data_IF_577957151656
#
_entry.id   IF_577957151656
#
_cell.length_a   1.000
_cell.length_b   1.000
_cell.length_c   1.000
_cell.angle_alpha   90.00
_cell.angle_beta   90.00
_cell.angle_gamma   90.00
#
_symmetry.space_group_name_H-M   'P 1'
#
loop_
_entity.id
_entity.type
_entity.pdbx_description
1 polymer ?
#
# COMPACT_ATOMS: atom_id res chain seq x y z
N UNK A 1 -5.02 17.18 6.69
CA UNK A 1 -4.31 16.42 5.75
C UNK A 1 -3.20 16.75 4.89
N UNK A 2 -1.88 17.02 5.80
CA UNK A 2 -0.34 16.81 5.11
C UNK A 2 -0.65 16.54 3.56
N UNK A 3 -0.35 17.29 2.02
CA UNK A 3 0.30 16.44 1.50
C UNK A 3 1.31 16.40 1.26
N UNK A 4 1.68 15.73 1.21
CA UNK A 4 2.98 14.68 1.22
C UNK A 4 4.02 14.77 -0.57
N UNK A 5 4.63 15.66 -0.85
CA UNK A 5 5.47 16.04 -1.85
C UNK A 5 4.97 14.27 -2.58
N UNK A 6 4.87 14.80 -4.09
CA UNK A 6 4.54 13.36 -5.03
C UNK A 6 5.26 12.54 -5.01
N UNK A 7 5.50 11.39 -4.67
CA UNK A 7 6.61 9.99 -4.39
C UNK A 7 6.65 9.58 -5.91
N UNK A 8 8.04 9.48 -6.51
CA UNK A 8 8.33 8.61 -7.80
C UNK A 8 7.86 7.82 -8.18
N UNK A 9 6.82 6.62 -8.01
CA UNK A 9 6.10 6.33 -8.01
C UNK A 9 4.44 7.03 -8.26
N UNK A 10 4.62 8.16 -8.10
CA UNK A 10 3.23 8.89 -8.57
C UNK A 10 3.37 9.17 -10.10
N UNK A 11 4.59 9.64 -9.84
CA UNK A 11 4.84 9.57 -11.87
C UNK A 11 4.74 8.12 -12.78
N UNK A 12 4.98 7.04 -12.01
CA UNK A 12 4.36 5.91 -12.57
C UNK A 12 2.78 5.27 -13.18
N UNK A 13 1.93 6.18 -11.37
CA UNK A 13 0.44 6.00 -11.54
C UNK A 13 0.29 7.18 -12.01
N UNK A 14 0.49 8.44 -12.26
CA UNK A 14 -0.50 9.36 -13.02
C UNK A 14 -0.20 9.37 -14.74
N UNK A 15 0.41 9.02 -15.28
CA UNK A 15 0.89 8.26 -16.35
C UNK A 15 -0.59 8.30 -17.45
N UNK A 16 -1.88 7.56 -16.28
CA UNK A 16 -2.82 6.86 -17.19
C UNK A 16 -4.15 7.46 -16.47
N UNK A 17 -4.16 7.71 -15.24
CA UNK A 17 -5.29 8.02 -14.35
C UNK A 17 -5.02 9.27 -13.50
N UNK A 18 -6.40 10.64 -13.27
CA UNK A 18 -5.99 11.32 -12.24
C UNK A 18 -6.81 10.47 -11.20
N UNK A 19 -6.12 9.90 -9.88
CA UNK A 19 -6.66 8.78 -9.59
C UNK A 19 -6.45 9.94 -7.64
N UNK A 20 -7.86 9.75 -7.34
CA UNK A 20 -8.62 10.77 -6.14
C UNK A 20 -7.86 10.62 -5.01
N UNK A 21 -7.66 11.93 -4.33
CA UNK A 21 -7.51 11.98 -2.98
C UNK A 21 -7.53 10.55 -1.81
N UNK A 22 -8.72 10.05 -1.75
CA UNK A 22 -9.18 8.58 -1.67
C UNK A 22 -8.37 7.35 -1.88
N UNK A 23 -8.11 7.22 -2.71
CA UNK A 23 -7.12 6.30 -3.64
C UNK A 23 -5.84 6.52 -3.12
N UNK A 24 -4.97 7.54 -2.76
CA UNK A 24 -4.03 7.84 -2.29
C UNK A 24 -3.71 7.31 -1.00
N UNK A 25 -4.57 7.74 0.09
CA UNK A 25 -4.97 7.24 1.07
C UNK A 25 -5.24 5.77 1.58
N UNK A 26 -5.49 5.59 0.84
CA UNK A 26 -5.94 3.70 0.79
C UNK A 26 -3.91 2.86 0.67
N UNK A 27 -3.69 3.59 -0.74
CA UNK A 27 -2.11 2.88 -0.82
C UNK A 27 -1.41 3.37 0.44
N UNK A 28 -1.35 5.01 1.10
CA UNK A 28 -0.47 4.74 1.87
C UNK A 28 -0.58 4.21 3.27
N UNK A 29 -2.27 4.40 3.47
CA UNK A 29 -2.38 3.11 4.77
C UNK A 29 -2.48 1.48 4.41
N UNK A 30 -2.48 1.22 3.13
CA UNK A 30 -2.44 -0.29 2.86
C UNK A 30 -0.70 -0.34 3.16
N UNK A 31 0.57 0.58 2.46
CA UNK A 31 1.84 0.39 2.85
C UNK A 31 1.98 0.48 4.20
N UNK A 32 1.38 1.10 5.08
CA UNK A 32 1.45 1.50 6.60
C UNK A 32 1.41 0.28 7.29
N UNK A 33 0.03 -0.27 6.91
CA UNK A 33 0.06 -2.08 7.46
C UNK A 33 0.94 -2.62 7.39
N UNK A 34 1.03 -2.82 6.25
CA UNK A 34 2.34 -3.90 5.39
C UNK A 34 3.38 -3.84 6.02
N UNK A 35 4.37 -2.58 6.33
CA UNK A 35 5.72 -2.04 7.32
C UNK A 35 4.90 -2.24 8.71
N UNK A 36 3.94 -2.34 9.02
CA UNK A 36 3.88 -2.67 10.55
C UNK A 36 3.77 -4.36 11.03
N UNK A 37 2.65 -4.83 10.09
CA UNK A 37 2.95 -6.52 10.50
C UNK A 37 4.39 -7.04 9.98
N UNK A 38 4.86 -6.43 8.59
CA UNK A 38 5.95 -7.02 8.51
C UNK A 38 7.18 -6.83 9.90
N UNK A 39 7.06 -5.80 10.60
CA UNK A 39 8.04 -5.30 12.05
C UNK A 39 7.55 -6.40 12.58
N UNK A 40 5.92 -7.03 12.85
CA UNK A 40 6.11 -7.69 13.66
C UNK A 40 5.98 -9.41 13.38
N UNK A 41 6.84 -9.45 11.83
CA UNK A 41 7.20 -10.89 11.90
C UNK A 41 5.78 -11.16 11.04
N UNK A 42 4.88 -11.06 11.00
CA UNK A 42 3.57 -11.65 10.38
C UNK A 42 3.10 -11.21 8.96
N UNK A 43 2.79 -11.93 8.21
CA UNK A 43 2.16 -12.04 6.88
C UNK A 43 0.93 -11.06 6.78
N UNK A 44 0.71 -10.40 6.02
CA UNK A 44 -0.66 -9.78 5.89
C UNK A 44 -1.55 -10.47 4.54
N UNK A 45 -2.54 -10.75 4.92
CA UNK A 45 -3.80 -11.41 4.25
C UNK A 45 -4.78 -9.95 3.47
N UNK A 46 -5.46 -10.25 2.37
CA UNK A 46 -6.22 -9.53 1.61
C UNK A 46 -7.28 -9.38 2.70
N UNK A 47 -8.09 -10.12 3.21
CA UNK A 47 -8.90 -9.78 4.21
C UNK A 47 -8.46 -9.42 5.83
N UNK A 48 -7.17 -9.40 6.04
CA UNK A 48 -6.90 -8.20 6.71
C UNK A 48 -6.50 -6.88 6.37
N UNK A 49 -6.43 -6.76 5.44
CA UNK A 49 -6.42 -5.33 4.79
C UNK A 49 -8.03 -5.04 4.63
N UNK A 50 -8.84 -5.60 3.97
CA UNK A 50 -10.17 -5.09 3.89
C UNK A 50 -10.57 -4.57 5.29
N UNK A 51 -10.15 -5.40 6.59
CA UNK A 51 -10.59 -5.36 7.71
C UNK A 51 -10.24 -4.04 8.36
N UNK A 52 -9.11 -3.86 8.35
CA UNK A 52 -8.51 -2.75 8.69
C UNK A 52 -8.23 -1.43 7.94
N UNK A 53 -8.74 -1.62 6.79
CA UNK A 53 -8.75 -0.36 5.67
C UNK A 53 -10.34 0.02 5.90
N UNK A 54 -11.20 -1.06 6.60
CA UNK A 54 -12.92 -0.75 6.44
C UNK A 54 -13.16 -0.88 4.91
N UNK A 55 -12.88 -1.77 3.98
CA UNK A 55 -13.22 -1.09 2.86
C UNK A 55 -13.92 -2.51 2.30
N UNK A 56 -14.18 -3.08 0.85
CA UNK A 56 -14.91 -4.13 0.37
C UNK A 56 -13.56 -5.07 0.41
N UNK A 57 -13.78 -6.44 0.39
CA UNK A 57 -12.74 -6.81 0.09
C UNK A 57 -12.25 -6.78 -1.43
N UNK A 58 -13.06 -6.54 -2.74
CA UNK A 58 -12.65 -5.96 -4.07
C UNK A 58 -11.90 -4.76 -3.95
N UNK A 59 -12.14 -4.27 -2.79
CA UNK A 59 -11.75 -2.77 -3.12
C UNK A 59 -10.58 -3.34 -2.46
N UNK A 60 -9.85 -3.73 -1.99
CA UNK A 60 -8.66 -4.45 -0.89
C UNK A 60 -7.87 -5.00 -2.28
N UNK A 61 -8.51 -6.02 -2.92
CA UNK A 61 -8.21 -6.68 -4.14
C UNK A 61 -7.36 -5.67 -5.07
N UNK A 62 -8.41 -5.08 -5.44
CA UNK A 62 -7.88 -3.54 -6.85
C UNK A 62 -6.86 -2.69 -6.18
N UNK A 63 -6.49 -2.31 -4.72
CA UNK A 63 -5.79 -1.64 -4.14
C UNK A 63 -4.28 -2.33 -4.37
N UNK A 64 -4.31 -3.93 -3.42
CA UNK A 64 -2.79 -5.03 -3.74
C UNK A 64 -2.64 -5.06 -5.31
N UNK A 65 -3.42 -5.35 -6.11
CA UNK A 65 -3.10 -5.29 -7.42
C UNK A 65 -2.26 -4.07 -8.07
N UNK A 66 -3.12 -2.67 -7.18
CA UNK A 66 -2.53 -2.01 -8.25
C UNK A 66 -1.01 -1.65 -7.45
N UNK A 67 -0.61 -1.87 -6.67
CA UNK A 67 0.68 -2.10 -5.45
C UNK A 67 1.31 -3.08 -6.45
N UNK A 68 1.02 -4.24 -6.05
CA UNK A 68 1.99 -5.05 -6.81
C UNK A 68 2.50 -4.50 -8.79
N UNK A 69 1.38 -4.17 -9.31
CA UNK A 69 1.64 -3.57 -10.57
C UNK A 69 2.82 -2.99 -10.81
N UNK A 70 2.78 -1.71 -9.19
CA UNK A 70 3.83 -0.78 -9.08
C UNK A 70 5.36 -1.78 -9.21
N UNK A 71 5.62 -2.59 -7.88
CA UNK A 71 6.22 -3.12 -7.52
C UNK A 71 6.62 -2.89 -6.03
N UNK A 72 5.69 -2.91 -5.81
CA UNK A 72 5.81 -2.35 -4.44
C UNK A 72 5.12 -3.24 -3.37
N UNK A 73 4.31 -4.17 -3.84
CA UNK A 73 3.87 -5.67 -2.74
C UNK A 73 3.85 -7.02 -3.60
N UNK A 74 4.63 -7.38 -3.12
CA UNK A 74 4.38 -9.16 -3.57
C UNK A 74 3.54 -9.66 -2.69
N UNK A 75 2.80 -10.92 -3.14
CA UNK A 75 2.17 -12.30 -2.81
C UNK A 75 2.69 -13.30 -2.70
N UNK A 76 2.86 -13.97 -1.44
CA UNK A 76 3.73 -15.24 -1.37
C UNK A 76 2.48 -16.64 -1.92
N UNK A 77 2.93 -18.08 -1.95
CA UNK A 77 2.43 -18.77 -2.65
C UNK A 77 1.18 -19.09 -1.43
N UNK A 78 1.42 -18.67 -0.16
CA UNK A 78 0.00 -18.88 0.71
C UNK A 78 -0.68 -18.00 0.66
N UNK A 79 -0.87 -17.48 0.16
CA UNK A 79 -1.78 -16.19 -0.09
C UNK A 79 -1.12 -14.99 0.86
N UNK A 80 -0.46 -14.79 1.20
CA UNK A 80 0.46 -13.63 2.53
C UNK A 80 0.88 -12.72 1.44
N UNK A 81 0.62 -11.72 1.46
CA UNK A 81 1.49 -10.31 1.04
C UNK A 81 2.54 -10.00 1.93
N UNK A 82 3.47 -9.45 1.29
CA UNK A 82 4.68 -8.51 1.96
C UNK A 82 5.16 -7.22 0.82
N UNK A 83 5.84 -6.20 1.28
CA UNK A 83 5.95 -5.13 0.76
C UNK A 83 7.65 -5.66 0.40
N UNK A 84 7.50 -5.25 -1.21
CA UNK A 84 9.01 -5.37 -1.78
C UNK A 84 9.84 -4.38 -1.19
N UNK A 85 11.09 -4.65 -1.22
CA UNK A 85 12.42 -3.08 -0.97
C UNK A 85 11.80 -2.24 -1.39
N UNK A 86 11.13 -1.81 -2.57
CA UNK A 86 10.54 -0.57 -2.76
C UNK A 86 9.66 0.30 -2.60
N UNK A 87 8.78 -1.34 -1.96
CA UNK A 87 7.37 -1.13 -0.90
C UNK A 87 7.70 -0.25 0.35
N UNK A 88 8.48 -1.35 1.09
CA UNK A 88 9.09 -0.47 2.52
C UNK A 88 9.81 0.55 2.14
N UNK A 89 10.82 0.95 1.34
CA UNK A 89 11.31 2.33 1.82
C UNK A 89 9.97 3.56 1.55
N UNK A 90 9.14 3.33 0.35
CA UNK A 90 7.61 3.83 0.36
C UNK A 90 6.79 3.90 1.64
N UNK A 91 6.72 2.72 1.93
CA UNK A 91 6.22 2.96 3.32
C UNK A 91 6.52 3.79 4.59
N UNK A 92 8.03 3.55 4.70
CA UNK A 92 8.97 4.19 5.95
C UNK A 92 8.83 5.74 5.08
N UNK A 93 8.84 6.54 3.90
CA UNK A 93 8.58 8.13 3.73
C UNK A 93 6.88 7.79 4.61
N UNK A 94 6.03 7.01 3.42
CA UNK A 94 4.62 7.87 4.51
C UNK A 94 4.82 7.70 6.23
N UNK A 95 5.06 6.47 6.53
CA UNK A 95 5.39 6.73 8.19
C UNK A 95 5.91 8.07 8.97
N UNK A 96 7.10 8.19 8.07
CA UNK A 96 7.97 9.28 8.55
C UNK A 96 7.34 10.90 8.77
N UNK A 97 6.48 11.08 7.14
CA UNK A 97 5.49 12.10 7.27
C UNK A 97 4.50 12.41 8.16
N UNK A 98 3.85 11.31 8.87
CA UNK A 98 2.88 11.42 9.70
C UNK A 98 2.91 11.46 11.16
N UNK A 99 4.34 10.83 11.38
CA UNK A 99 4.87 11.63 12.53
C UNK A 99 5.06 12.37 13.41
#
# INVERSE_FOLDING_TARGET
MSLIPTPSWWKRWSKSLRPGVRERVLFEDTLKLLHDRQSEGLPASVDDLAQSLRVSRQKAEQVVARLEQMGLLTRDAEGGMRATEEGRREALRVVRIHR
#
